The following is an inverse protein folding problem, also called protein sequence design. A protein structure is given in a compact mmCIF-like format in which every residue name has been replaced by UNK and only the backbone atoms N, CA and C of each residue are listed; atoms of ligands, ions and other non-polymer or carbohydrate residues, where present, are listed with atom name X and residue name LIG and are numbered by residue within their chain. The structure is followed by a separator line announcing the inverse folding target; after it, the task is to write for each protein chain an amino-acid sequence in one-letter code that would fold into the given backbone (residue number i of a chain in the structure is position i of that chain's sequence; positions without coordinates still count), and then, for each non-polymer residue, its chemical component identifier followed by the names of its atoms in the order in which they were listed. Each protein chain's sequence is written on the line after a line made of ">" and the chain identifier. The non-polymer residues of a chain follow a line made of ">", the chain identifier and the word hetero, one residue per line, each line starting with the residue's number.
data_IF_028100367337
#
_entry.id   IF_028100367337
#
_cell.length_a   1.000
_cell.length_b   1.000
_cell.length_c   1.000
_cell.angle_alpha   90.00
_cell.angle_beta   90.00
_cell.angle_gamma   90.00
#
_symmetry.space_group_name_H-M   'P 1'
#
loop_
_entity.id
_entity.type
_entity.pdbx_description
1 polymer ?
#
# COMPACT_ATOMS: atom_id res chain seq x y z
N UNK A 1 -15.70 -3.86 -18.11
CA UNK A 1 -15.12 -2.80 -17.52
C UNK A 1 -14.01 -3.11 -16.31
N UNK A 2 -13.55 -4.15 -16.05
CA UNK A 2 -12.92 -4.67 -15.12
C UNK A 2 -11.78 -4.03 -15.00
N UNK A 3 -11.57 -2.31 -14.26
CA UNK A 3 -10.27 -1.38 -14.02
C UNK A 3 -9.48 -2.37 -13.16
N UNK A 4 -8.23 -2.91 -13.85
CA UNK A 4 -7.32 -3.24 -12.51
C UNK A 4 -6.99 -1.85 -11.51
N UNK A 5 -7.17 -2.48 -10.31
CA UNK A 5 -6.40 -1.82 -9.57
C UNK A 5 -5.67 -2.06 -8.82
N UNK A 6 -4.51 -1.39 -9.53
CA UNK A 6 -3.14 -1.64 -9.39
C UNK A 6 -2.92 -0.67 -8.44
N UNK A 7 -2.15 -0.74 -7.16
CA UNK A 7 -1.33 -0.05 -6.62
C UNK A 7 -0.76 0.91 -7.22
N UNK A 8 -0.70 2.19 -6.89
CA UNK A 8 0.32 3.00 -7.54
C UNK A 8 1.63 3.00 -7.83
N UNK A 9 2.49 3.19 -8.77
CA UNK A 9 4.09 2.60 -9.29
C UNK A 9 4.16 1.58 -9.55
N UNK A 10 5.43 0.99 -8.79
CA UNK A 10 5.86 -0.56 -8.89
C UNK A 10 5.58 -1.39 -6.93
N UNK A 11 5.09 -1.48 -6.49
CA UNK A 11 4.86 -2.31 -5.19
C UNK A 11 5.51 -3.35 -5.38
N UNK A 12 6.05 -3.73 -4.28
CA UNK A 12 6.75 -5.55 -4.07
C UNK A 12 5.75 -6.30 -4.18
N UNK A 13 6.25 -7.76 -4.33
CA UNK A 13 5.60 -8.91 -4.77
C UNK A 13 4.73 -9.17 -3.43
N UNK A 14 5.37 -8.94 -2.47
CA UNK A 14 4.76 -8.99 -1.15
C UNK A 14 3.55 -8.29 -0.71
N UNK A 15 3.92 -7.19 -1.06
CA UNK A 15 2.87 -5.54 -0.68
C UNK A 15 1.25 -6.05 -2.10
N UNK A 16 1.85 -6.44 -3.09
CA UNK A 16 0.99 -6.40 -4.15
C UNK A 16 0.22 -7.74 -4.09
N UNK A 17 0.42 -8.69 -3.03
CA UNK A 17 -0.43 -9.97 -2.73
C UNK A 17 -1.33 -9.85 -1.48
N UNK A 18 -0.82 -9.00 -0.75
CA UNK A 18 -1.57 -7.68 0.29
C UNK A 18 -2.26 -7.24 -0.46
N UNK A 19 -2.50 -6.27 -1.24
CA UNK A 19 -3.48 -5.71 -2.30
C UNK A 19 -4.33 -6.66 -2.84
N UNK A 20 -3.82 -7.55 -3.53
CA UNK A 20 -5.09 -8.64 -4.19
C UNK A 20 -5.65 -9.13 -3.33
N UNK A 21 -5.49 -9.58 -1.93
CA UNK A 21 -6.26 -10.05 -0.85
C UNK A 21 -6.99 -9.08 -0.60
N UNK A 22 -6.72 -7.76 -0.32
CA UNK A 22 -7.93 -6.85 0.35
C UNK A 22 -9.26 -6.53 -0.57
N UNK A 23 -10.21 -6.59 -0.13
CA UNK A 23 -11.59 -6.14 -0.63
C UNK A 23 -11.24 -4.48 -0.81
N UNK A 24 -12.58 -4.53 -1.89
CA UNK A 24 -12.77 -3.19 -2.56
C UNK A 24 -12.78 -1.81 -1.95
N UNK A 25 -13.51 -1.82 -0.41
CA UNK A 25 -13.74 -1.12 0.64
C UNK A 25 -12.41 -1.11 1.82
N UNK A 26 -11.43 -1.94 1.85
CA UNK A 26 -10.40 -2.35 2.65
C UNK A 26 -9.17 -1.24 1.47
N UNK A 27 -8.75 -1.89 0.08
CA UNK A 27 -8.61 -1.19 -0.56
C UNK A 27 -8.41 0.85 -1.00
N UNK A 28 -9.29 0.54 -0.70
CA UNK A 28 -9.70 2.68 -0.69
C UNK A 28 -9.24 2.68 0.45
N UNK A 29 -9.68 2.75 1.53
CA UNK A 29 -9.05 2.79 3.35
C UNK A 29 -7.56 2.97 3.20
N UNK A 30 -7.07 1.64 2.48
CA UNK A 30 -5.52 1.42 2.70
C UNK A 30 -4.65 2.97 1.95
N UNK A 31 -5.15 2.70 0.73
CA UNK A 31 -4.68 3.69 -0.69
C UNK A 31 -4.72 5.15 0.07
N UNK A 32 -6.25 5.25 0.94
CA UNK A 32 -6.46 7.20 1.25
C UNK A 32 -5.26 7.32 2.35
N UNK A 33 -4.93 6.13 3.48
CA UNK A 33 -3.81 6.18 4.72
C UNK A 33 -2.07 6.16 4.23
N UNK A 34 -2.07 5.34 2.29
CA UNK A 34 -0.76 5.45 1.94
C UNK A 34 -0.73 6.25 1.38
N UNK A 35 -1.49 7.90 0.92
CA UNK A 35 -1.11 8.39 0.33
C UNK A 35 -1.17 10.09 1.49
N UNK A 36 -1.61 9.67 2.66
CA UNK A 36 -1.84 10.65 3.51
C UNK A 36 -0.32 10.53 4.21
N UNK A 37 -0.20 11.68 4.78
CA UNK A 37 1.26 11.32 5.65
C UNK A 37 1.20 10.20 6.96
N UNK A 38 0.36 9.51 7.12
CA UNK A 38 -0.11 8.46 7.98
C UNK A 38 1.21 7.40 8.49
N UNK A 39 1.57 7.41 9.74
CA UNK A 39 2.93 7.06 9.66
C UNK A 39 2.84 5.35 9.41
N UNK A 40 3.72 4.91 9.28
CA UNK A 40 3.64 3.66 8.87
C UNK A 40 3.72 2.24 9.38
N UNK A 41 3.45 2.25 11.10
CA UNK A 41 2.91 1.63 12.00
C UNK A 41 1.54 1.65 11.96
N UNK A 42 1.07 2.73 11.94
CA UNK A 42 -0.74 2.62 11.79
C UNK A 42 -1.00 2.11 10.52
N UNK A 43 -0.23 2.17 9.31
CA UNK A 43 -0.52 1.52 8.18
C UNK A 43 -0.27 -0.47 8.60
N UNK A 44 0.78 -0.38 9.13
CA UNK A 44 1.05 -1.73 9.79
C UNK A 44 -0.04 -1.93 10.47
N UNK A 45 -0.89 -1.22 11.53
CA UNK A 45 -1.60 -1.66 12.60
C UNK A 45 -3.16 -2.35 11.77
N UNK A 46 -3.88 -1.21 10.85
CA UNK A 46 -4.57 -1.31 9.92
C UNK A 46 -4.54 -2.37 8.91
N UNK A 47 -3.56 -2.76 9.06
CA UNK A 47 -3.77 -4.35 7.82
C UNK A 47 -3.00 -5.48 8.75
N UNK A 48 -3.01 -5.32 9.62
CA UNK A 48 -3.10 -6.52 10.59
C UNK A 48 -4.25 -6.51 11.46
N UNK A 49 -5.02 -5.86 11.38
CA UNK A 49 -6.76 -5.89 11.54
C UNK A 49 -7.44 -6.57 10.85
N UNK A 50 -6.74 -6.43 9.35
CA UNK A 50 -7.54 -7.49 8.22
C UNK A 50 -6.89 -8.14 7.97
N UNK A 51 -5.69 -8.76 9.27
CA UNK A 51 -5.13 -10.22 8.89
C UNK A 51 -3.82 -9.92 8.10
N UNK A 52 -3.30 -9.03 7.72
CA UNK A 52 -2.17 -9.10 7.16
C UNK A 52 -1.07 -8.39 7.35
N UNK A 53 -0.27 -9.42 7.73
CA UNK A 53 1.07 -8.57 7.92
C UNK A 53 2.19 -8.43 7.32
N UNK A 54 2.27 -7.28 7.56
CA UNK A 54 3.40 -6.22 6.83
C UNK A 54 4.15 -5.50 8.38
N UNK A 55 5.55 -4.89 7.34
CA UNK A 55 6.21 -4.58 8.02
C UNK A 55 6.53 -2.85 7.80
N UNK A 56 6.59 -2.07 9.00
CA UNK A 56 6.58 -0.69 9.15
C UNK A 56 7.70 0.01 7.57
N UNK A 57 9.02 -0.94 7.46
CA UNK A 57 9.91 -1.27 6.76
C UNK A 57 9.48 -1.25 5.23
N UNK A 58 8.68 -2.16 4.99
CA UNK A 58 8.29 -2.50 3.84
C UNK A 58 7.62 -0.83 2.83
N UNK A 59 6.23 -0.85 3.94
CA UNK A 59 5.66 0.92 3.68
C UNK A 59 6.51 1.61 3.34
N UNK A 60 7.17 2.02 4.17
CA UNK A 60 8.75 2.81 3.89
C UNK A 60 9.38 2.70 2.95
N UNK A 61 9.76 1.78 2.48
CA UNK A 61 10.64 1.34 0.74
C UNK A 61 9.53 1.73 0.35
N UNK A 62 8.33 0.86 0.49
CA UNK A 62 7.31 1.49 -1.13
C UNK A 62 7.16 2.89 -1.29
N UNK A 63 6.80 3.56 0.32
CA UNK A 63 6.90 5.10 -0.04
C UNK A 63 7.69 6.01 -0.69
N UNK A 64 8.99 4.93 -0.55
CA UNK A 64 10.49 6.18 -0.85
C UNK A 64 10.08 5.59 -2.24
N UNK A 65 9.86 4.53 -3.23
CA UNK A 65 9.96 4.17 -4.25
C UNK A 65 8.72 4.84 -4.99
N UNK A 66 7.93 5.09 -4.33
CA UNK A 66 6.84 6.00 -5.06
C UNK A 66 7.03 7.53 -5.32
N UNK A 67 7.37 7.77 -4.43
CA UNK A 67 8.14 9.19 -4.43
C UNK A 67 9.66 8.94 -5.70
N UNK A 68 10.10 7.90 -5.45
CA UNK A 68 11.41 8.10 -6.60
C UNK A 68 10.94 8.38 -7.95
N UNK A 69 9.93 7.42 -8.35
CA UNK A 69 8.74 7.13 -9.53
C UNK A 69 8.25 8.20 -9.98
N UNK A 70 7.25 9.41 -8.91
CA UNK A 70 6.98 10.49 -8.92
C UNK A 70 7.90 11.52 -9.35
N UNK A 71 9.31 11.89 -8.77
CA UNK A 71 10.10 12.88 -9.37
C UNK A 71 11.12 12.03 -10.33
N UNK A 72 10.56 11.20 -10.97
CA UNK A 72 11.77 10.63 -12.41
C UNK A 72 10.40 10.53 -13.51
N UNK A 73 8.94 11.50 -13.76
CA UNK A 73 8.27 11.67 -14.70
C UNK A 73 7.85 13.21 -14.70
#
# INVERSE_FOLDING_TARGET
>A
MTTRCDLPGRPGPRLQAIWAALDGAERKAFERHLMNDTAAEDLVWILDRYGHRVSASTIRTYRRRLRQEANDS
#
